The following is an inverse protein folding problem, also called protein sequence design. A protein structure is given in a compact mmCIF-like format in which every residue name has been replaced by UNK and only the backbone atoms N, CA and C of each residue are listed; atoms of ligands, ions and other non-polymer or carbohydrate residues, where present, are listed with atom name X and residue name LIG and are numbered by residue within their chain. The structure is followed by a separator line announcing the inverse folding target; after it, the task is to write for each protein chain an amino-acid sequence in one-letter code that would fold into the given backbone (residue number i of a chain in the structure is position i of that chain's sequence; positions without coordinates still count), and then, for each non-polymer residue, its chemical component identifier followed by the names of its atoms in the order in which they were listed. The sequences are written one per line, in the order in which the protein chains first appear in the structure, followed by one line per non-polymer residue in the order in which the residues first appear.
data_IF_256520313278
#
_entry.id   IF_256520313278
#
_cell.length_a   1.000
_cell.length_b   1.000
_cell.length_c   1.000
_cell.angle_alpha   90.00
_cell.angle_beta   90.00
_cell.angle_gamma   90.00
#
_symmetry.space_group_name_H-M   'P 1'
#
loop_
_entity.id
_entity.type
_entity.pdbx_description
1 polymer ?
#
# COMPACT_ATOMS: atom_id res chain seq x y z
N UNK A 1 35.42 13.04 -1.66
CA UNK A 1 34.91 12.29 -2.57
C UNK A 1 36.66 12.02 -3.30
N UNK A 2 37.11 12.52 -2.57
CA UNK A 2 39.26 12.09 -2.78
C UNK A 2 39.27 11.12 -2.68
N UNK A 3 38.89 10.12 -1.14
CA UNK A 3 39.18 8.74 -1.06
C UNK A 3 38.53 7.72 -2.09
N UNK A 4 37.19 8.30 -2.23
CA UNK A 4 36.88 7.06 -3.78
C UNK A 4 37.06 6.97 -4.76
N UNK A 5 37.56 8.63 -5.56
CA UNK A 5 38.00 8.35 -6.70
C UNK A 5 39.84 7.97 -6.66
N UNK A 6 40.47 7.61 -5.20
CA UNK A 6 41.67 7.52 -5.32
C UNK A 6 41.31 5.74 -4.89
N UNK A 7 40.97 5.47 -4.27
CA UNK A 7 40.29 3.67 -4.66
C UNK A 7 39.77 3.22 -5.81
N UNK A 8 39.25 3.93 -7.03
CA UNK A 8 38.61 3.65 -7.82
C UNK A 8 39.63 3.47 -8.84
N UNK A 9 40.31 4.72 -9.02
CA UNK A 9 41.79 4.86 -10.15
C UNK A 9 43.16 3.69 -9.49
N UNK A 10 43.08 3.06 -8.52
CA UNK A 10 44.54 3.19 -8.11
C UNK A 10 44.63 1.04 -7.01
N UNK A 11 43.22 0.79 -6.78
CA UNK A 11 43.12 -0.31 -6.60
C UNK A 11 43.38 -1.34 -7.69
N UNK A 12 42.58 -1.28 -8.69
CA UNK A 12 42.60 -1.81 -9.58
C UNK A 12 44.30 -1.97 -10.51
N UNK A 13 45.00 -1.44 -10.64
CA UNK A 13 46.18 -0.84 -10.87
C UNK A 13 47.57 -2.03 -10.35
N UNK A 14 47.29 -1.85 -8.46
CA UNK A 14 47.56 -2.87 -7.72
C UNK A 14 47.36 -4.40 -7.58
N UNK A 15 46.25 -4.97 -8.03
CA UNK A 15 45.35 -5.90 -7.70
C UNK A 15 45.59 -6.88 -8.81
N UNK A 16 46.14 -6.80 -10.29
CA UNK A 16 46.69 -7.78 -11.17
C UNK A 16 46.98 -8.73 -10.72
N UNK A 17 46.23 -9.61 -10.45
CA UNK A 17 46.54 -11.18 -9.94
C UNK A 17 45.50 -12.38 -11.07
N UNK A 18 44.18 -12.25 -11.41
CA UNK A 18 43.42 -12.94 -11.65
C UNK A 18 42.73 -11.98 -12.45
N UNK A 19 41.98 -12.05 -13.62
CA UNK A 19 40.44 -11.80 -14.43
C UNK A 19 39.03 -11.71 -13.18
N UNK A 20 39.42 -12.97 -12.49
CA UNK A 20 38.05 -12.92 -11.37
C UNK A 20 38.39 -11.83 -9.83
N UNK A 21 39.37 -11.73 -9.98
CA UNK A 21 39.73 -10.89 -8.92
C UNK A 21 39.60 -9.23 -9.27
N UNK A 22 40.17 -8.85 -10.17
CA UNK A 22 39.30 -7.89 -10.76
C UNK A 22 37.80 -7.70 -10.58
N UNK A 23 37.48 -8.52 -11.46
CA UNK A 23 35.79 -8.54 -11.80
C UNK A 23 35.09 -8.20 -9.97
N UNK A 24 35.71 -8.93 -9.33
CA UNK A 24 35.39 -9.01 -7.46
C UNK A 24 35.48 -7.60 -7.14
N UNK A 25 36.62 -6.94 -7.29
CA UNK A 25 37.09 -5.99 -6.89
C UNK A 25 36.28 -4.50 -7.55
N UNK A 26 35.88 -4.69 -8.88
CA UNK A 26 35.01 -3.54 -9.36
C UNK A 26 33.86 -3.47 -8.94
N UNK A 27 32.96 -4.70 -8.59
CA UNK A 27 31.98 -4.98 -8.17
C UNK A 27 31.93 -4.30 -7.09
N UNK A 28 32.62 -4.48 -6.00
CA UNK A 28 33.06 -3.97 -4.57
C UNK A 28 32.73 -2.50 -4.49
N UNK A 29 34.34 -1.88 -5.36
CA UNK A 29 33.96 -0.28 -5.86
C UNK A 29 32.86 -0.24 -6.08
N UNK A 30 31.96 -0.37 -6.97
CA UNK A 30 30.85 0.15 -7.53
C UNK A 30 29.48 0.04 -6.60
N UNK A 31 29.71 -1.28 -5.76
CA UNK A 31 28.50 -1.09 -4.72
C UNK A 31 28.48 -0.15 -3.48
N UNK A 32 30.03 -0.02 -3.35
CA UNK A 32 30.43 1.35 -2.41
C UNK A 32 30.01 2.45 -2.77
N UNK A 33 29.99 2.76 -4.27
CA UNK A 33 29.65 4.04 -5.32
C UNK A 33 28.43 4.18 -4.65
N UNK A 34 27.29 3.16 -4.98
CA UNK A 34 26.21 3.62 -4.81
C UNK A 34 25.30 3.73 -3.26
N UNK A 35 26.71 2.94 -1.44
CA UNK A 35 26.15 3.81 -1.08
C UNK A 35 26.64 4.77 -0.20
N UNK A 36 27.80 5.27 -1.13
CA UNK A 36 28.36 6.50 -0.88
C UNK A 36 27.69 7.76 -1.67
N UNK A 37 26.34 7.36 -2.70
CA UNK A 37 25.50 8.13 -3.61
C UNK A 37 24.34 8.14 -2.99
N UNK A 38 23.64 7.51 -2.23
CA UNK A 38 22.69 7.48 -0.95
C UNK A 38 23.01 8.29 0.37
N UNK A 39 24.27 8.31 0.79
CA UNK A 39 24.67 8.82 1.79
C UNK A 39 24.82 10.38 1.28
N UNK A 40 25.25 10.71 0.84
CA UNK A 40 25.26 12.33 -0.14
C UNK A 40 24.37 12.66 -0.06
N UNK A 41 23.03 11.59 -1.09
CA UNK A 41 21.48 12.42 -0.81
C UNK A 41 20.97 12.96 -0.05
N UNK A 42 21.44 11.69 0.99
CA UNK A 42 20.88 11.77 2.18
C UNK A 42 21.10 12.85 3.52
N UNK A 43 22.45 13.31 2.76
CA UNK A 43 23.36 14.56 3.87
C UNK A 43 22.52 16.16 3.20
N UNK A 44 22.34 15.97 1.91
CA UNK A 44 21.76 17.13 0.86
C UNK A 44 20.20 17.50 1.17
N UNK A 45 19.98 15.76 1.54
CA UNK A 45 18.11 16.12 2.46
C UNK A 45 18.01 16.95 3.56
N UNK A 46 19.24 16.74 4.33
CA UNK A 46 19.11 17.05 5.58
C UNK A 46 19.66 18.42 5.54
N UNK A 47 20.51 19.02 4.78
CA UNK A 47 20.59 20.23 4.68
C UNK A 47 19.24 20.96 4.64
N UNK A 48 18.79 20.89 2.98
CA UNK A 48 17.47 20.95 2.74
C UNK A 48 16.26 21.08 4.10
N UNK A 49 16.43 20.32 4.34
CA UNK A 49 15.41 19.96 5.80
C UNK A 49 15.55 21.01 6.71
N UNK A 50 16.38 21.48 6.97
CA UNK A 50 17.41 22.52 7.85
C UNK A 50 17.12 23.48 7.70
N UNK A 51 17.50 23.78 6.65
CA UNK A 51 17.08 25.14 5.65
C UNK A 51 15.56 25.50 5.48
N UNK A 52 14.55 24.92 4.95
CA UNK A 52 13.37 25.03 5.78
C UNK A 52 12.69 24.70 6.62
N UNK A 53 12.95 24.01 7.80
CA UNK A 53 12.73 24.57 8.89
C UNK A 53 12.96 26.10 9.41
N UNK A 54 14.00 26.68 8.46
CA UNK A 54 14.23 27.97 8.96
C UNK A 54 13.15 29.24 8.84
N UNK A 55 12.64 28.64 7.45
CA UNK A 55 11.39 29.57 6.86
C UNK A 55 10.21 29.47 7.96
N UNK A 56 9.01 30.55 7.88
CA UNK A 56 7.78 30.48 8.88
C UNK A 56 6.87 29.55 8.06
N UNK A 57 6.96 30.16 6.55
CA UNK A 57 5.88 29.21 5.60
C UNK A 57 6.14 27.98 5.92
N UNK A 58 7.21 27.23 6.65
CA UNK A 58 6.83 25.44 6.37
C UNK A 58 7.37 25.04 8.09
N UNK A 59 7.23 25.32 9.21
CA UNK A 59 7.52 25.20 10.07
C UNK A 59 6.35 24.34 11.12
N UNK A 60 5.12 24.91 10.20
CA UNK A 60 3.74 23.42 10.76
C UNK A 60 3.79 22.28 9.42
N UNK A 61 4.39 22.38 8.36
CA UNK A 61 4.55 21.10 7.64
C UNK A 61 5.30 19.94 8.08
N UNK A 62 4.69 18.84 7.55
CA UNK A 62 5.60 17.65 7.95
C UNK A 62 6.46 17.10 7.33
N UNK A 63 7.72 18.07 6.83
CA UNK A 63 8.66 17.86 6.14
C UNK A 63 9.88 16.71 6.36
N UNK A 64 9.49 16.06 7.79
CA UNK A 64 10.08 15.26 8.02
C UNK A 64 9.78 13.75 7.10
N UNK A 65 8.51 13.83 6.95
CA UNK A 65 7.40 12.54 6.42
C UNK A 65 8.09 12.50 5.07
N UNK A 66 7.86 13.68 5.04
CA UNK A 66 7.60 13.78 2.92
C UNK A 66 9.92 13.20 2.96
N UNK A 67 10.66 13.49 3.51
CA UNK A 67 12.28 13.02 3.21
C UNK A 67 12.01 11.92 3.81
N UNK A 68 11.40 11.50 4.30
CA UNK A 68 11.77 9.65 5.07
C UNK A 68 10.78 8.90 4.06
N UNK A 69 9.69 9.36 3.08
CA UNK A 69 9.33 8.26 2.25
C UNK A 69 10.41 8.82 0.58
N UNK A 70 10.76 9.41 0.30
CA UNK A 70 11.67 9.56 -0.40
C UNK A 70 13.57 9.08 0.15
N UNK A 71 13.87 8.95 0.97
CA UNK A 71 14.83 8.14 1.45
C UNK A 71 14.82 6.48 1.61
N UNK A 72 13.11 6.40 1.91
CA UNK A 72 12.94 4.88 1.51
C UNK A 72 12.67 4.84 0.02
N UNK A 73 12.00 5.21 -0.81
CA UNK A 73 12.35 4.73 -2.31
C UNK A 73 13.71 5.17 -2.45
N UNK A 74 14.93 5.66 -2.03
CA UNK A 74 16.00 5.71 -2.79
C UNK A 74 16.76 4.66 -2.31
N UNK A 75 16.89 4.38 -0.92
CA UNK A 75 17.26 2.63 -0.71
C UNK A 75 16.40 1.54 -1.33
N UNK A 76 15.31 1.57 -1.63
CA UNK A 76 14.45 0.16 -2.31
C UNK A 76 15.46 0.31 -3.64
N UNK A 77 15.51 1.65 -4.23
CA UNK A 77 16.10 1.27 -5.73
C UNK A 77 17.63 1.42 -5.70
N UNK A 78 18.50 1.76 -4.33
CA UNK A 78 19.56 1.64 -4.15
C UNK A 78 20.08 0.26 -4.18
N UNK A 79 19.06 -0.60 -3.52
CA UNK A 79 19.32 -2.30 -2.75
C UNK A 79 19.03 -2.78 -4.21
N UNK A 80 17.82 -2.50 -5.25
CA UNK A 80 18.16 -2.88 -6.91
C UNK A 80 19.43 -3.17 -7.47
N UNK A 81 19.70 -1.72 -7.25
CA UNK A 81 21.02 -1.39 -7.97
C UNK A 81 22.17 -2.09 -7.65
N UNK A 82 22.61 -2.21 -6.22
CA UNK A 82 23.26 -3.48 -5.78
C UNK A 82 23.64 -4.46 -5.94
N UNK A 83 22.35 -5.46 -6.18
CA UNK A 83 21.75 -6.84 -6.23
C UNK A 83 22.23 -7.02 -7.86
N UNK A 84 22.13 -5.63 -9.05
CA UNK A 84 22.27 -5.40 -10.24
C UNK A 84 24.20 -5.51 -10.77
N UNK A 85 24.70 -5.34 -9.98
CA UNK A 85 26.47 -5.06 -9.84
C UNK A 85 26.93 -6.56 -9.47
N UNK A 86 25.92 -7.05 -8.53
CA UNK A 86 26.35 -8.31 -7.33
C UNK A 86 26.05 -9.21 -8.53
N UNK A 87 25.42 -9.44 -9.17
CA UNK A 87 24.56 -10.63 -10.14
C UNK A 87 25.64 -10.10 -11.40
N UNK A 88 25.74 -8.84 -11.92
CA UNK A 88 25.81 -8.95 -13.21
C UNK A 88 24.85 -8.79 -14.11
N UNK A 89 23.59 -9.01 -13.70
CA UNK A 89 22.09 -8.90 -14.09
C UNK A 89 21.49 -7.11 -14.54
N UNK A 90 21.23 -7.12 -15.17
CA UNK A 90 20.42 -5.85 -15.97
C UNK A 90 19.51 -5.45 -15.12
N UNK A 91 19.14 -4.23 -14.61
CA UNK A 91 18.55 -3.68 -13.24
C UNK A 91 16.75 -3.96 -13.78
N UNK A 92 16.75 -4.05 -15.15
CA UNK A 92 15.20 -4.55 -15.88
C UNK A 92 14.85 -5.68 -15.07
N UNK A 93 15.76 -6.73 -15.19
CA UNK A 93 15.38 -8.05 -14.34
C UNK A 93 14.91 -8.03 -13.09
N UNK A 94 15.34 -7.14 -12.49
CA UNK A 94 14.87 -6.76 -10.80
C UNK A 94 13.56 -6.69 -10.89
N UNK A 95 13.41 -5.30 -11.50
CA UNK A 95 12.53 -4.69 -11.30
C UNK A 95 11.18 -5.41 -12.09
N UNK A 96 11.11 -6.02 -12.92
CA UNK A 96 10.39 -7.20 -13.43
C UNK A 96 9.91 -8.04 -12.30
N UNK A 97 10.96 -8.49 -12.25
CA UNK A 97 10.64 -10.16 -11.22
C UNK A 97 10.18 -9.31 -9.81
N UNK A 98 10.47 -7.78 -9.32
CA UNK A 98 9.75 -7.55 -8.22
C UNK A 98 8.29 -7.16 -8.70
N UNK A 99 7.89 -6.46 -10.02
CA UNK A 99 6.76 -6.20 -10.74
C UNK A 99 5.73 -7.83 -10.71
N UNK A 100 6.50 -8.69 -10.95
CA UNK A 100 5.96 -9.61 -10.92
C UNK A 100 5.19 -10.54 -9.41
N UNK A 101 6.29 -10.25 -8.76
CA UNK A 101 5.66 -10.77 -6.82
C UNK A 101 4.82 -9.97 -6.97
N UNK A 102 4.67 -8.58 -6.90
CA UNK A 102 3.97 -7.26 -6.38
C UNK A 102 2.86 -7.66 -6.89
N UNK A 103 2.34 -8.42 -8.12
CA UNK A 103 1.53 -8.86 -9.09
C UNK A 103 0.47 -9.87 -8.22
N UNK A 104 1.23 -11.21 -7.88
CA UNK A 104 1.13 -11.76 -6.96
C UNK A 104 0.30 -11.53 -5.93
N UNK A 105 1.27 -10.80 -5.12
CA UNK A 105 0.86 -10.33 -3.98
C UNK A 105 -0.66 -9.24 -3.31
N UNK A 106 -0.52 -8.34 -4.51
CA UNK A 106 -1.80 -7.88 -5.06
C UNK A 106 -2.87 -8.67 -5.29
N UNK A 107 -2.66 -9.80 -6.01
CA UNK A 107 -3.65 -10.67 -6.08
C UNK A 107 -4.04 -11.59 -4.74
N UNK A 108 -3.56 -12.18 -4.05
CA UNK A 108 -3.71 -12.17 -2.64
C UNK A 108 -4.31 -11.58 -1.68
N UNK A 109 -3.63 -10.44 -1.70
CA UNK A 109 -4.60 -9.12 -0.89
C UNK A 109 -5.74 -8.51 -1.20
N UNK A 110 -6.16 -8.83 -2.54
CA UNK A 110 -7.41 -8.13 -2.95
C UNK A 110 -8.51 -8.14 -2.24
N UNK A 111 -9.23 -8.96 -1.59
CA UNK A 111 -10.09 -8.78 -0.84
C UNK A 111 -10.23 -8.32 0.30
N UNK A 112 -8.88 -8.60 0.81
CA UNK A 112 -8.66 -7.73 2.53
C UNK A 112 -8.66 -5.95 2.11
N UNK A 113 -7.70 -5.76 0.75
CA UNK A 113 -8.09 -4.35 0.61
C UNK A 113 -9.22 -3.55 0.02
N UNK A 114 -9.70 -4.54 -0.75
CA UNK A 114 -11.21 -4.17 -1.05
C UNK A 114 -12.25 -3.91 -0.22
N UNK A 115 -12.17 -4.89 1.03
CA UNK A 115 -12.67 -4.67 2.28
C UNK A 115 -12.61 -3.82 3.14
N UNK A 116 -11.01 -3.36 3.23
CA UNK A 116 -10.57 -2.22 4.18
C UNK A 116 -11.35 -1.01 3.35
N UNK A 117 -11.01 -0.85 1.86
CA UNK A 117 -11.57 0.54 1.40
C UNK A 117 -13.12 0.81 1.63
N UNK A 118 -13.70 -0.61 1.16
CA UNK A 118 -15.20 -0.61 1.52
C UNK A 118 -15.58 -0.15 3.10
N UNK A 119 -14.97 -0.61 4.20
CA UNK A 119 -15.36 -0.37 5.35
C UNK A 119 -14.97 0.97 5.70
N UNK A 120 -14.33 2.16 4.84
CA UNK A 120 -14.26 3.29 5.51
C UNK A 120 -15.24 3.79 4.03
N UNK A 121 -15.06 3.55 3.46
CA UNK A 121 -16.48 4.58 2.38
C UNK A 121 -18.12 4.38 3.35
N UNK A 122 -18.34 3.13 3.72
CA UNK A 122 -19.06 2.60 4.85
C UNK A 122 -19.54 3.59 5.44
N UNK A 123 -18.41 3.74 6.35
CA UNK A 123 -18.26 4.71 7.50
C UNK A 123 -18.62 6.08 7.01
N UNK A 124 -17.89 6.13 6.11
CA UNK A 124 -17.88 8.00 5.62
C UNK A 124 -18.87 8.55 5.20
N UNK A 125 -19.72 7.24 4.25
CA UNK A 125 -20.91 7.90 3.21
C UNK A 125 -21.85 7.71 4.12
N UNK A 126 -21.50 6.95 5.51
CA UNK A 126 -23.26 6.45 6.78
C UNK A 126 -24.23 5.50 5.75
N UNK A 127 -23.75 4.40 5.18
CA UNK A 127 -24.56 3.89 4.25
C UNK A 127 -25.15 2.91 5.28
N UNK A 128 -24.51 2.12 6.15
CA UNK A 128 -25.08 1.10 7.08
C UNK A 128 -24.17 1.23 8.25
N UNK A 129 -25.70 1.14 9.24
CA UNK A 129 -24.84 0.51 10.72
C UNK A 129 -25.27 -0.12 11.75
N UNK A 130 -24.61 -0.59 12.63
CA UNK A 130 -24.87 -1.53 13.11
C UNK A 130 -26.48 -1.46 13.98
N UNK A 131 -26.88 -2.65 13.59
CA UNK A 131 -28.74 -2.22 14.25
C UNK A 131 -29.67 -2.06 12.81
N UNK A 132 -28.85 -1.47 11.64
CA UNK A 132 -29.82 -1.39 10.51
C UNK A 132 -30.70 -2.84 10.30
N UNK A 133 -31.67 -2.88 9.66
CA UNK A 133 -32.26 -3.61 8.89
C UNK A 133 -31.60 -3.21 7.46
N UNK A 134 -31.10 -4.42 6.69
CA UNK A 134 -30.84 -4.59 5.29
C UNK A 134 -31.20 -6.18 4.56
N UNK A 135 -31.46 -5.73 3.23
CA UNK A 135 -32.00 -6.54 2.46
C UNK A 135 -31.10 -6.52 1.18
N UNK A 136 -30.57 -8.09 1.12
CA UNK A 136 -29.58 -8.25 0.11
C UNK A 136 -29.50 -9.64 -0.26
N UNK A 137 -30.13 -9.55 -1.40
CA UNK A 137 -30.90 -10.74 -2.15
C UNK A 137 -30.20 -11.86 -2.58
N UNK A 138 -29.10 -11.20 -3.00
CA UNK A 138 -27.76 -11.97 -3.90
C UNK A 138 -26.83 -12.68 -2.99
N UNK A 139 -27.15 -12.52 -1.11
CA UNK A 139 -26.61 -12.97 -0.33
C UNK A 139 -27.42 -13.73 0.62
N UNK A 140 -28.83 -13.87 0.40
CA UNK A 140 -29.40 -14.11 0.88
C UNK A 140 -29.89 -14.03 2.34
N UNK A 141 -29.12 -12.39 2.49
CA UNK A 141 -29.72 -11.89 4.06
C UNK A 141 -30.79 -10.61 4.01
N UNK A 142 -30.92 -10.94 5.20
CA UNK A 142 -32.73 -10.38 4.98
C UNK A 142 -32.64 -9.95 6.33
N UNK A 143 -32.58 -8.74 7.65
CA UNK A 143 -32.44 -8.71 8.74
C UNK A 143 -31.61 -7.50 9.12
N UNK A 144 -30.97 -7.64 10.81
CA UNK A 144 -30.25 -6.59 11.18
C UNK A 144 -28.80 -6.89 11.33
N UNK A 145 -28.30 -5.64 10.89
CA UNK A 145 -26.63 -5.69 11.30
C UNK A 145 -26.40 -5.77 12.73
N UNK A 146 -25.38 -7.31 13.00
CA UNK A 146 -24.98 -7.29 14.03
C UNK A 146 -23.19 -6.33 14.38
N UNK A 147 -22.81 -6.65 13.57
CA UNK A 147 -21.45 -6.47 13.23
C UNK A 147 -20.82 -6.12 12.10
N UNK A 148 -20.17 -4.89 11.85
CA UNK A 148 -19.54 -4.58 10.10
C UNK A 148 -17.71 -4.55 11.07
N UNK A 149 -16.82 -5.50 10.00
CA UNK A 149 -15.84 -5.71 10.06
C UNK A 149 -14.90 -5.41 8.88
N UNK A 150 -13.55 -5.57 8.67
CA UNK A 150 -12.84 -5.21 7.75
C UNK A 150 -12.87 -5.39 6.30
N UNK A 151 -13.58 -6.93 6.59
CA UNK A 151 -13.67 -7.93 5.58
C UNK A 151 -14.87 -8.48 5.87
N UNK A 152 -15.46 -8.33 6.17
CA UNK A 152 -16.77 -8.83 6.75
C UNK A 152 -17.79 -8.56 7.36
N UNK A 153 -19.52 -8.63 7.05
CA UNK A 153 -20.55 -7.86 7.54
C UNK A 153 -20.90 -9.07 7.84
N UNK A 154 -21.34 -8.73 9.18
CA UNK A 154 -22.22 -9.91 10.05
C UNK A 154 -23.82 -9.39 10.05
N UNK A 155 -24.91 -10.23 9.67
CA UNK A 155 -26.35 -9.78 9.33
C UNK A 155 -27.44 -10.97 10.17
N UNK A 156 -27.67 -10.58 10.97
CA UNK A 156 -29.06 -11.38 11.76
C UNK A 156 -30.28 -11.46 10.54
N UNK A 157 -30.73 -12.76 10.45
CA UNK A 157 -31.90 -12.78 9.61
C UNK A 157 -32.84 -13.16 10.52
N UNK A 158 -34.29 -12.99 10.23
CA UNK A 158 -35.59 -12.59 10.79
C UNK A 158 -35.72 -14.33 11.18
N UNK A 159 -34.92 -15.50 10.70
CA UNK A 159 -35.21 -16.87 10.93
C UNK A 159 -34.00 -17.41 12.04
N UNK A 160 -33.41 -15.96 12.62
CA UNK A 160 -32.37 -16.01 13.76
C UNK A 160 -30.85 -16.69 13.19
N UNK A 161 -30.82 -16.94 11.81
CA UNK A 161 -29.49 -17.25 10.77
C UNK A 161 -28.36 -16.15 11.06
N UNK A 162 -27.28 -16.52 10.97
CA UNK A 162 -26.06 -15.19 10.79
C UNK A 162 -25.88 -15.81 9.40
N UNK A 163 -26.39 -14.70 8.62
CA UNK A 163 -25.52 -14.37 6.79
C UNK A 163 -24.07 -13.58 7.06
N UNK A 164 -22.90 -13.61 6.63
CA UNK A 164 -21.52 -13.68 6.98
C UNK A 164 -21.51 -12.39 5.48
N UNK A 165 -21.75 -12.04 5.24
CA UNK A 165 -21.40 -11.13 3.46
C UNK A 165 -20.04 -9.78 3.76
N UNK A 166 -19.27 -10.02 2.07
CA UNK A 166 -17.99 -9.55 2.17
C UNK A 166 -17.98 -7.61 2.44
N UNK A 167 -17.68 -7.55 3.27
CA UNK A 167 -17.96 -5.98 3.20
C UNK A 167 -17.86 -5.43 2.05
N UNK A 168 -17.08 -5.70 0.97
CA UNK A 168 -17.14 -4.84 -0.10
C UNK A 168 -18.74 -5.19 -0.82
N UNK A 169 -19.15 -5.93 -0.46
CA UNK A 169 -20.49 -6.06 -1.55
C UNK A 169 -21.57 -5.07 -1.35
N UNK A 170 -21.13 -4.09 -0.11
CA UNK A 170 -22.01 -3.63 0.38
C UNK A 170 -22.03 -2.06 -0.25
N UNK A 171 -20.79 -2.04 -1.41
CA UNK A 171 -20.06 -0.92 -2.00
C UNK A 171 -20.60 -1.20 -3.60
N UNK A 172 -20.34 -2.86 -3.97
CA UNK A 172 -20.43 -3.27 -5.32
C UNK A 172 -21.69 -3.67 -5.69
N UNK A 173 -22.25 -4.16 -4.82
CA UNK A 173 -23.74 -4.61 -5.04
C UNK A 173 -24.89 -3.57 -4.72
N UNK A 174 -26.07 -4.29 -5.37
CA UNK A 174 -27.07 -3.17 -4.62
C UNK A 174 -27.89 -3.74 -3.13
N UNK A 175 -28.23 -3.15 -2.43
CA UNK A 175 -29.01 -3.57 -1.11
C UNK A 175 -29.80 -2.52 -0.66
N UNK A 176 -31.04 -2.89 0.08
CA UNK A 176 -31.82 -1.98 0.36
C UNK A 176 -31.73 -2.11 1.73
N UNK A 177 -31.71 -0.34 2.40
CA UNK A 177 -31.67 -0.29 3.98
C UNK A 177 -32.62 0.29 3.77
N UNK A 178 -33.19 -0.52 5.38
CA UNK A 178 -34.47 0.26 5.88
C UNK A 178 -34.77 0.87 6.63
N UNK A 179 -33.72 1.75 7.38
CA UNK A 179 -33.33 2.65 8.43
C UNK A 179 -34.59 4.06 8.19
N UNK A 180 -34.60 4.13 6.57
CA UNK A 180 -35.97 5.51 6.89
C UNK A 180 -37.18 5.08 6.81
N UNK A 181 -37.44 3.86 6.79
CA UNK A 181 -38.76 3.53 7.43
C UNK A 181 -39.13 3.61 8.82
N UNK A 182 -37.86 3.50 9.67
CA UNK A 182 -38.43 3.79 10.78
C UNK A 182 -38.03 5.03 11.30
N UNK A 183 -37.58 5.78 10.90
CA UNK A 183 -37.65 7.66 10.69
C UNK A 183 -38.60 7.82 10.74
N UNK A 184 -39.12 7.46 9.47
CA UNK A 184 -40.62 8.31 8.78
C UNK A 184 -41.64 7.73 9.21
N UNK A 185 -41.67 6.97 9.87
CA UNK A 185 -42.94 5.66 10.14
C UNK A 185 -43.94 5.53 9.66
N UNK A 186 -43.53 5.38 7.48
CA UNK A 186 -44.06 5.44 6.88
C UNK A 186 -43.57 4.00 5.82
N UNK A 187 -44.85 3.32 5.54
CA UNK A 187 -44.43 1.48 5.36
C UNK A 187 -45.21 1.86 3.91
N UNK A 188 -44.36 1.14 2.89
CA UNK A 188 -45.16 0.95 1.81
C UNK A 188 -46.04 -0.41 1.94
N UNK A 189 -46.95 -0.32 1.43
CA UNK A 189 -48.05 -1.67 0.94
C UNK A 189 -48.33 -1.93 -0.39
N UNK A 190 -47.90 -3.13 -0.71
CA UNK A 190 -48.15 -3.65 -2.37
C UNK A 190 -49.04 -4.43 -2.01
N UNK A 191 -50.71 -4.33 -2.81
CA UNK A 191 -51.40 -5.63 -2.65
C UNK A 191 -51.28 -5.73 -3.58
N UNK A 192 -51.46 -7.15 -4.36
CA UNK A 192 -51.74 -7.94 -5.68
C UNK A 192 -52.95 -8.02 -5.80
N UNK A 193 -54.41 -7.51 -6.55
CA UNK A 193 -55.70 -8.38 -6.92
C UNK A 193 -55.92 -8.91 -7.66
N UNK A 194 -55.76 -9.96 -7.69
CA UNK A 194 -56.23 -11.21 -9.13
C UNK A 194 -57.66 -10.84 -9.59
N UNK A 195 -58.00 -10.43 -10.39
CA UNK A 195 -59.40 -10.24 -11.22
C UNK A 195 -59.72 -11.50 -11.78
#
# INVERSE_FOLDING_TARGET
MVPYFFLFSVVPFWVVSSAETTVFINSLLNVYGVVITIWILRSVLQAIRFFLQTLPSFKDKPIDSYIQVFMLLTWIIGIVVIFSILTGKEIGYFLTAMGALSAVLLLVFKDVILGFVASIQIAANDLVRIGDWVTMEKYGADGDVLEIGLSTVKIENFDKTITTVPTYALISDSFKNWRNMYHTGARRIKRTVII
#
